data_IF_336491262994
#
_entry.id   IF_336491262994
#
_cell.length_a   1.000
_cell.length_b   1.000
_cell.length_c   1.000
_cell.angle_alpha   90.00
_cell.angle_beta   90.00
_cell.angle_gamma   90.00
#
_symmetry.space_group_name_H-M   'P 1'
#
loop_
_entity.id
_entity.type
_entity.pdbx_description
1 polymer ?
#
# COMPACT_ATOMS: atom_id res chain seq x y z
N UNK A 1 25.11 7.63 0.12
CA UNK A 1 23.45 6.95 0.62
C UNK A 1 23.06 8.61 1.09
N UNK A 2 21.81 8.39 0.11
CA UNK A 2 20.83 9.69 0.14
C UNK A 2 20.25 9.06 1.64
N UNK A 3 20.22 9.93 2.64
CA UNK A 3 19.00 10.06 3.53
C UNK A 3 18.38 10.82 3.16
N UNK A 4 17.08 10.76 2.67
CA UNK A 4 16.13 11.57 2.57
C UNK A 4 15.39 11.79 3.78
N UNK A 5 16.01 13.34 4.42
CA UNK A 5 14.87 13.33 5.58
C UNK A 5 13.16 13.63 5.48
N UNK A 6 12.48 12.75 5.81
CA UNK A 6 11.23 12.85 5.38
C UNK A 6 10.94 13.34 6.97
N UNK A 7 10.87 14.78 7.13
CA UNK A 7 10.50 15.38 8.42
C UNK A 7 8.99 15.42 8.67
N UNK A 8 8.44 14.48 8.33
CA UNK A 8 6.38 13.90 7.92
C UNK A 8 6.00 14.17 9.55
N UNK A 9 5.32 14.85 9.85
CA UNK A 9 4.69 15.09 11.15
C UNK A 9 3.79 14.09 11.63
N UNK A 10 3.38 12.73 10.87
CA UNK A 10 2.62 11.75 11.50
C UNK A 10 3.25 11.05 12.86
N UNK A 11 2.42 11.02 14.41
CA UNK A 11 2.88 10.10 15.36
C UNK A 11 3.51 8.47 15.07
N UNK A 12 4.66 8.50 15.25
CA UNK A 12 5.36 6.99 15.63
C UNK A 12 4.72 6.30 15.62
N UNK A 13 3.90 5.18 14.62
CA UNK A 13 3.28 4.36 15.16
C UNK A 13 1.77 4.35 14.43
N UNK A 14 1.60 5.29 13.70
CA UNK A 14 -0.05 5.10 13.24
C UNK A 14 0.39 4.65 11.73
N UNK A 15 -1.03 3.97 11.63
CA UNK A 15 -1.26 2.93 10.76
C UNK A 15 -1.95 3.46 9.43
N UNK A 16 -1.67 3.63 8.50
CA UNK A 16 -2.92 4.02 7.54
C UNK A 16 -4.10 3.53 7.06
N UNK A 17 -5.07 4.57 7.46
CA UNK A 17 -6.23 4.06 7.11
C UNK A 17 -6.94 4.27 5.81
N UNK A 18 -7.65 3.22 5.91
CA UNK A 18 -8.27 2.56 4.82
C UNK A 18 -8.68 4.19 3.80
N UNK A 19 -8.90 5.20 4.45
CA UNK A 19 -9.15 6.55 3.48
C UNK A 19 -7.24 6.67 2.67
N UNK A 20 -6.46 6.78 3.60
CA UNK A 20 -5.59 6.98 3.14
C UNK A 20 -5.21 5.51 1.77
N UNK A 21 -5.22 4.51 2.35
CA UNK A 21 -5.31 3.68 1.18
C UNK A 21 -5.97 3.71 0.06
N UNK A 22 -7.47 3.87 -0.22
CA UNK A 22 -8.06 4.26 -0.92
C UNK A 22 -7.57 5.59 -1.81
N UNK A 23 -6.74 6.03 -1.35
CA UNK A 23 -6.25 7.73 -1.85
C UNK A 23 -4.32 7.14 -2.60
N UNK A 24 -4.19 5.99 -2.29
CA UNK A 24 -2.88 5.65 -2.74
C UNK A 24 -3.20 4.33 -3.98
N UNK A 25 -4.87 4.13 -4.16
CA UNK A 25 -4.90 3.36 -5.46
C UNK A 25 -5.51 4.24 -6.20
N UNK A 26 -5.83 5.25 -5.71
CA UNK A 26 -5.86 6.63 -6.84
C UNK A 26 -5.15 6.95 -7.23
N UNK A 27 -3.80 7.32 -6.86
CA UNK A 27 -2.60 7.98 -7.05
C UNK A 27 -1.82 7.06 -7.90
N UNK A 28 -1.80 5.86 -7.66
CA UNK A 28 -0.70 4.92 -8.09
C UNK A 28 -1.38 4.09 -9.27
N UNK A 29 -2.59 4.09 -9.40
CA UNK A 29 -2.99 3.31 -10.65
C UNK A 29 -3.69 4.58 -11.33
N UNK A 30 -4.47 4.89 -11.13
CA UNK A 30 -5.22 6.35 -12.01
C UNK A 30 -4.30 7.60 -12.27
N UNK A 31 -3.09 8.06 -11.82
CA UNK A 31 -2.57 9.15 -11.99
C UNK A 31 -0.67 8.73 -12.18
N UNK A 32 -0.33 7.28 -11.79
CA UNK A 32 0.93 6.65 -12.00
C UNK A 32 2.20 7.59 -11.32
N UNK A 33 1.48 8.46 -9.91
CA UNK A 33 2.17 8.39 -9.18
C UNK A 33 3.48 7.58 -8.75
N UNK A 34 4.93 8.23 -8.24
CA UNK A 34 5.55 7.46 -7.45
C UNK A 34 5.32 7.69 -6.52
N UNK A 35 6.40 6.75 -5.67
CA UNK A 35 6.03 6.76 -3.77
C UNK A 35 6.31 7.60 -2.95
N UNK A 36 7.25 8.75 -3.27
CA UNK A 36 7.80 9.65 -3.21
C UNK A 36 6.63 10.38 -3.24
N UNK A 37 6.05 10.63 -4.24
CA UNK A 37 4.93 11.27 -4.26
C UNK A 37 3.64 11.30 -3.48
N UNK A 38 2.96 10.31 -3.83
CA UNK A 38 2.42 9.48 -2.98
C UNK A 38 2.66 9.73 -1.34
N UNK A 39 3.41 9.95 -0.63
CA UNK A 39 4.03 10.12 0.29
C UNK A 39 3.97 11.47 0.82
N UNK A 40 4.51 12.65 -0.28
CA UNK A 40 4.10 13.67 0.15
C UNK A 40 2.81 14.01 0.55
N UNK A 41 1.85 13.42 -0.55
CA UNK A 41 0.16 13.78 -0.46
C UNK A 41 -0.27 13.12 0.33
N UNK A 42 0.14 12.07 1.14
CA UNK A 42 -0.15 11.48 2.56
C UNK A 42 0.63 11.75 3.39
N UNK A 43 1.13 12.89 3.62
CA UNK A 43 2.69 13.29 4.65
C UNK A 43 2.90 12.01 5.25
N UNK A 44 3.11 10.82 4.46
CA UNK A 44 4.09 9.89 4.85
C UNK A 44 5.04 9.29 4.17
N UNK A 45 5.94 8.62 4.51
CA UNK A 45 7.42 8.50 4.40
C UNK A 45 7.14 7.33 2.95
N UNK A 46 8.07 7.31 2.41
CA UNK A 46 8.16 6.64 0.70
C UNK A 46 7.90 5.31 0.96
N UNK A 47 8.85 4.68 1.96
CA UNK A 47 8.99 3.68 2.73
C UNK A 47 7.87 2.98 3.16
N UNK A 48 6.38 3.93 3.89
CA UNK A 48 5.40 3.67 4.16
C UNK A 48 4.86 3.29 3.11
N UNK A 49 4.91 4.16 1.80
CA UNK A 49 3.98 3.63 0.47
C UNK A 49 4.58 2.26 -0.02
N UNK A 50 5.59 2.57 0.45
CA UNK A 50 6.23 1.40 -0.83
C UNK A 50 6.08 -0.16 -0.15
N UNK A 51 6.01 -0.27 1.11
CA UNK A 51 5.51 -1.48 1.81
C UNK A 51 4.44 -1.73 1.47
N UNK A 52 3.05 -0.85 1.55
CA UNK A 52 1.74 -0.82 1.98
C UNK A 52 1.78 -1.26 0.42
N UNK A 53 2.20 -0.58 -0.98
CA UNK A 53 1.91 -1.55 -2.15
C UNK A 53 2.35 -2.30 -2.44
N UNK A 54 3.48 -3.03 -1.94
CA UNK A 54 4.11 -4.00 -1.74
C UNK A 54 2.90 -5.31 -1.75
N UNK A 55 2.64 -5.41 -0.22
CA UNK A 55 1.34 -5.80 0.49
C UNK A 55 0.50 -6.05 -1.03
N UNK A 56 -0.12 -4.76 -1.21
CA UNK A 56 -1.07 -4.86 -2.09
C UNK A 56 -1.39 -5.06 -3.10
N UNK A 57 -0.06 -5.03 -3.86
CA UNK A 57 -0.21 -5.16 -5.14
C UNK A 57 -0.79 -6.37 -6.01
N UNK A 58 -1.75 -6.49 -6.98
CA UNK A 58 -1.82 -7.60 -7.85
C UNK A 58 -1.42 -7.35 -9.01
N UNK A 59 -0.74 -8.28 -9.91
CA UNK A 59 -0.67 -8.84 -11.46
C UNK A 59 -2.26 -8.83 -12.18
N UNK A 60 -2.73 -8.27 -12.83
CA UNK A 60 -3.63 -7.86 -13.90
C UNK A 60 -3.36 -8.48 -14.90
N UNK A 61 -4.11 -9.09 -16.36
CA UNK A 61 -3.61 -9.35 -17.44
C UNK A 61 -4.68 -8.58 -18.46
N UNK A 62 -4.51 -8.13 -19.23
CA UNK A 62 -5.20 -7.20 -19.55
C UNK A 62 -5.03 -8.13 -21.24
N UNK A 63 -6.36 -7.72 -22.13
CA UNK A 63 -6.64 -8.23 -23.51
C UNK A 63 -5.51 -8.76 -23.92
N UNK A 64 -4.41 -7.57 -24.31
CA UNK A 64 -3.40 -8.58 -25.26
C UNK A 64 -2.30 -8.95 -24.39
N UNK A 65 -2.83 -9.99 -23.07
CA UNK A 65 -2.11 -10.61 -22.36
C UNK A 65 -0.66 -10.60 -21.20
N UNK A 66 -0.59 -8.53 -21.92
CA UNK A 66 0.06 -8.19 -20.95
C UNK A 66 -0.02 -7.90 -19.23
N UNK A 67 1.26 -8.36 -18.38
CA UNK A 67 0.82 -8.23 -17.11
C UNK A 67 0.85 -6.53 -16.85
N UNK A 68 0.01 -6.26 -15.63
CA UNK A 68 -0.15 -4.94 -15.52
C UNK A 68 -0.18 -5.07 -13.40
N UNK A 69 0.46 -4.17 -13.44
CA UNK A 69 0.80 -4.34 -11.82
C UNK A 69 -0.05 -3.06 -11.20
N UNK A 70 -1.19 -3.58 -10.12
CA UNK A 70 -1.91 -2.97 -9.91
C UNK A 70 -2.30 -2.86 -8.52
N UNK A 71 -2.34 -1.56 -7.67
CA UNK A 71 -2.45 -1.73 -6.05
C UNK A 71 -4.32 -1.63 -5.88
N UNK A 72 -4.38 -2.48 -5.17
CA UNK A 72 -6.03 -2.90 -4.52
C UNK A 72 -6.07 -2.36 -2.79
N UNK A 73 -6.38 -2.00 -2.57
CA UNK A 73 -6.64 -1.59 -0.73
C UNK A 73 -7.90 -2.68 -0.77
N UNK A 74 -8.47 -3.03 -0.98
CA UNK A 74 -9.28 -4.78 -0.53
C UNK A 74 -8.60 -5.77 -0.64
N UNK A 75 -7.88 -5.88 -0.97
CA UNK A 75 -7.18 -7.43 -1.38
C UNK A 75 -6.16 -7.38 0.04
N UNK A 76 -5.68 -6.32 0.10
CA UNK A 76 -4.78 -5.80 1.84
C UNK A 76 -5.57 -6.07 2.68
N UNK A 77 -6.97 -5.45 3.11
CA UNK A 77 -7.89 -6.43 3.86
C UNK A 77 -8.38 -7.43 4.09
N UNK A 78 -8.33 -7.84 3.15
CA UNK A 78 -8.71 -9.77 2.67
C UNK A 78 -7.84 -10.55 3.34
N UNK A 79 -6.41 -10.27 3.03
CA UNK A 79 -5.08 -10.94 3.48
C UNK A 79 -5.24 -10.59 4.86
N UNK A 80 -4.95 -9.37 5.44
CA UNK A 80 -5.45 -9.54 6.74
C UNK A 80 -6.39 -10.23 8.04
N UNK A 81 -7.41 -9.87 7.01
CA UNK A 81 -8.84 -11.25 7.80
C UNK A 81 -8.20 -12.66 7.79
N UNK A 82 -7.74 -13.30 6.09
CA UNK A 82 -7.36 -14.52 6.60
C UNK A 82 -5.78 -15.26 7.29
N UNK A 83 -5.12 -13.97 7.09
CA UNK A 83 -4.04 -14.24 8.54
C UNK A 83 -4.46 -14.28 9.67
N UNK A 84 -5.62 -13.29 10.27
CA UNK A 84 -5.87 -13.54 11.84
C UNK A 84 -6.85 -14.40 11.98
N UNK A 85 -7.66 -15.07 10.65
CA UNK A 85 -8.34 -16.48 10.90
C UNK A 85 -7.57 -17.20 10.77
N UNK A 86 -6.25 -17.47 9.96
CA UNK A 86 -5.41 -18.47 10.19
C UNK A 86 -4.78 -18.89 11.41
N UNK A 87 -4.75 -17.79 12.21
CA UNK A 87 -3.60 -17.75 13.21
C UNK A 87 -4.51 -18.02 15.16
N UNK A 88 -5.82 -18.13 14.41
CA UNK A 88 -6.65 -18.43 15.78
C UNK A 88 -7.30 -19.61 15.48
N UNK A 89 -7.54 -20.37 14.27
CA UNK A 89 -7.19 -21.98 13.95
C UNK A 89 -5.62 -23.03 14.69
N UNK A 90 -4.76 -21.98 14.60
CA UNK A 90 -3.38 -22.92 14.35
C UNK A 90 -3.06 -22.32 16.05
N UNK A 91 -4.11 -22.12 17.26
CA UNK A 91 -3.55 -21.45 18.33
C UNK A 91 -4.30 -22.34 19.54
N UNK A 92 -3.87 -23.80 18.81
CA UNK A 92 -4.26 -24.97 19.83
C UNK A 92 -3.37 -26.01 20.56
#
# INVERSE_FOLDING_TARGET
MCQSNCNIKRSKGEHLSYKDRVKIEHLYNQQDKNFSEIGRELNCDRTTVSREIKKGTVELRDYEWKKVEVYSPERLCQQIYEKVMLKKEFSF
#
